data_IF_660394615376
#
_entry.id   IF_660394615376
#
_cell.length_a   1.000
_cell.length_b   1.000
_cell.length_c   1.000
_cell.angle_alpha   90.00
_cell.angle_beta   90.00
_cell.angle_gamma   90.00
#
_symmetry.space_group_name_H-M   'P 1'
#
loop_
_entity.id
_entity.type
_entity.pdbx_description
1 polymer ?
#
# COMPACT_ATOMS: atom_id res chain seq x y z
N UNK A 1 9.17 -4.54 4.48
CA UNK A 1 9.36 -4.94 3.14
C UNK A 1 10.18 -3.73 2.36
N UNK A 2 10.61 -5.14 1.48
CA UNK A 2 11.58 -4.50 0.16
C UNK A 2 11.61 -4.94 -1.41
N UNK A 3 10.71 -6.21 -1.60
CA UNK A 3 10.95 -6.67 -2.55
C UNK A 3 9.81 -5.80 -3.58
N UNK A 4 9.03 -4.83 -3.02
CA UNK A 4 7.57 -4.36 -3.90
C UNK A 4 7.98 -2.76 -4.30
N UNK A 5 8.69 -2.50 -2.99
CA UNK A 5 8.85 -0.72 -2.85
C UNK A 5 9.60 -0.36 -1.77
N UNK A 6 9.90 0.99 -1.92
CA UNK A 6 10.95 1.65 -1.04
C UNK A 6 10.32 2.89 -0.99
N UNK A 7 10.06 3.79 0.18
CA UNK A 7 10.23 5.15 0.15
C UNK A 7 11.24 5.87 0.82
N UNK A 8 11.94 6.84 0.07
CA UNK A 8 12.76 7.53 0.57
C UNK A 8 12.31 9.13 1.34
N UNK A 9 12.02 8.96 2.43
CA UNK A 9 10.88 9.82 3.33
C UNK A 9 12.02 11.37 3.06
N UNK A 10 13.31 11.56 3.05
CA UNK A 10 13.78 13.02 2.97
C UNK A 10 13.76 13.35 1.39
N UNK A 11 13.72 13.13 0.27
CA UNK A 11 13.55 12.90 -1.07
C UNK A 11 11.92 13.54 -1.36
N UNK A 12 10.91 12.87 -0.51
CA UNK A 12 9.52 12.33 -0.62
C UNK A 12 9.21 11.77 -1.96
N UNK A 13 10.07 10.99 -2.57
CA UNK A 13 9.94 9.52 -3.34
C UNK A 13 9.41 7.74 -2.92
N UNK A 14 8.22 7.75 -3.27
CA UNK A 14 8.03 6.22 -3.48
C UNK A 14 9.14 5.77 -4.62
N UNK A 15 9.62 4.61 -4.76
CA UNK A 15 10.00 3.74 -5.56
C UNK A 15 9.06 2.53 -5.82
N UNK A 16 8.73 1.83 -6.60
CA UNK A 16 7.77 0.88 -7.10
C UNK A 16 7.82 -0.06 -8.33
N UNK A 17 8.36 -0.88 -7.23
CA UNK A 17 8.80 -2.20 -8.70
C UNK A 17 7.44 -2.81 -9.74
N UNK A 18 8.37 -2.56 -11.05
CA UNK A 18 7.39 -2.30 -12.08
C UNK A 18 6.49 -3.74 -12.13
N UNK A 19 6.91 -5.13 -11.46
CA UNK A 19 6.16 -6.42 -11.38
C UNK A 19 5.01 -5.93 -10.80
N UNK A 20 4.41 -4.76 -9.90
CA UNK A 20 3.14 -4.70 -9.58
C UNK A 20 2.28 -4.13 -10.68
N UNK A 21 2.56 -3.86 -11.73
CA UNK A 21 1.74 -3.34 -12.72
C UNK A 21 0.86 -5.18 -13.26
N UNK A 22 1.47 -6.31 -12.76
CA UNK A 22 0.85 -7.63 -12.53
C UNK A 22 -0.36 -7.81 -11.72
N UNK A 23 0.08 -7.24 -10.37
CA UNK A 23 -1.05 -7.63 -9.39
C UNK A 23 -2.57 -6.26 -9.53
N UNK A 24 -3.26 -6.83 -8.91
CA UNK A 24 -4.61 -5.74 -8.68
C UNK A 24 -4.13 -5.02 -8.26
N UNK A 25 -4.96 -3.60 -8.83
CA UNK A 25 -4.61 -1.86 -8.22
C UNK A 25 -4.97 -1.90 -6.46
N UNK A 26 -5.83 -2.74 -5.82
CA UNK A 26 -5.64 -2.79 -4.26
C UNK A 26 -4.33 -3.12 -3.79
N UNK A 27 -3.45 -3.74 -4.44
CA UNK A 27 -2.30 -4.09 -4.07
C UNK A 27 -1.35 -3.40 -3.77
N UNK A 28 -1.08 -2.18 -5.10
CA UNK A 28 -0.80 -0.97 -4.97
C UNK A 28 -0.94 -0.02 -3.78
N UNK A 29 -2.37 0.44 -4.03
CA UNK A 29 -3.27 1.23 -3.33
C UNK A 29 -2.30 1.11 -1.17
N UNK A 30 -2.22 -0.56 -1.02
CA UNK A 30 -1.69 -1.35 -0.01
C UNK A 30 0.32 -0.33 -0.05
N UNK A 31 0.70 -0.55 -1.23
CA UNK A 31 2.39 -0.20 -0.87
C UNK A 31 2.27 1.21 -0.75
N UNK A 32 1.42 1.75 -1.41
CA UNK A 32 1.83 3.53 -1.42
C UNK A 32 1.01 4.01 0.12
N UNK A 33 0.27 3.19 1.04
CA UNK A 33 -0.09 3.43 1.85
C UNK A 33 0.42 2.79 3.33
N UNK A 34 1.17 1.87 3.13
CA UNK A 34 2.08 1.46 3.93
C UNK A 34 3.64 2.48 3.87
N UNK A 35 4.03 2.61 2.28
CA UNK A 35 5.19 3.41 2.95
C UNK A 35 4.45 5.28 3.18
N UNK A 36 3.50 5.57 3.17
CA UNK A 36 3.23 6.68 3.80
C UNK A 36 3.10 6.73 5.12
N UNK A 37 2.33 5.58 5.78
CA UNK A 37 2.30 5.38 7.00
C UNK A 37 3.71 5.51 7.80
N UNK A 38 4.34 4.44 6.93
CA UNK A 38 6.19 4.84 7.36
C UNK A 38 6.97 6.59 7.63
N UNK A 39 6.36 7.59 6.91
CA UNK A 39 6.24 8.88 7.16
C UNK A 39 5.99 9.37 8.98
N UNK A 40 4.70 8.78 9.13
CA UNK A 40 4.23 8.71 10.41
C UNK A 40 5.02 8.09 11.57
N UNK A 41 4.91 6.65 11.26
CA UNK A 41 5.65 5.73 12.20
C UNK A 41 6.65 5.05 11.47
N UNK A 42 8.00 5.17 11.87
CA UNK A 42 9.23 4.24 11.36
C UNK A 42 9.24 3.03 11.53
N UNK A 43 8.66 2.13 12.58
CA UNK A 43 8.61 0.89 12.67
C UNK A 43 7.08 -0.10 12.59
N UNK A 44 7.53 -1.43 12.27
CA UNK A 44 5.81 -2.21 12.39
C UNK A 44 5.28 -2.63 13.62
N UNK A 45 5.06 -1.20 14.87
CA UNK A 45 4.80 -1.39 16.22
C UNK A 45 3.39 -1.83 16.11
N UNK A 46 2.66 -1.91 17.38
CA UNK A 46 1.02 -1.74 17.26
C UNK A 46 0.53 -0.27 16.95
N UNK A 47 1.11 0.84 16.85
CA UNK A 47 1.04 2.10 16.30
C UNK A 47 0.75 2.39 14.69
N UNK A 48 1.87 1.45 14.16
CA UNK A 48 1.64 1.30 12.79
C UNK A 48 0.46 0.63 12.33
N UNK A 49 0.32 -0.71 12.91
CA UNK A 49 -0.84 -1.48 13.04
C UNK A 49 -2.19 -0.70 12.76
N UNK A 50 -2.35 0.10 14.37
CA UNK A 50 -3.35 0.98 14.20
C UNK A 50 -3.89 1.97 12.89
N UNK A 51 -2.03 2.97 12.48
CA UNK A 51 -2.71 3.80 11.10
C UNK A 51 -2.73 2.69 10.27
N UNK A 52 -2.41 1.66 10.17
CA UNK A 52 -2.59 0.68 8.49
C UNK A 52 -4.46 0.61 8.70
N UNK A 53 -4.83 0.15 10.33
CA UNK A 53 -6.00 0.02 10.59
C UNK A 53 -7.20 1.26 10.10
N UNK A 54 -6.85 1.83 10.36
CA UNK A 54 -7.73 3.51 10.35
C UNK A 54 -7.50 3.99 8.82
N UNK A 55 -6.10 3.69 8.10
CA UNK A 55 -6.35 4.25 6.97
C UNK A 55 -6.54 2.91 5.65
N UNK A 56 -6.46 1.85 5.64
CA UNK A 56 -6.85 0.92 4.95
C UNK A 56 -7.36 -0.25 5.92
N UNK A 57 -8.20 -1.07 6.42
CA UNK A 57 -8.89 -1.61 7.20
C UNK A 57 -8.49 -3.14 6.53
N UNK A 58 -8.27 -3.19 5.18
CA UNK A 58 -8.44 -4.60 4.68
C UNK A 58 -6.91 -4.31 4.16
N UNK A 59 -6.14 -3.99 4.51
CA UNK A 59 -4.72 -4.44 4.42
C UNK A 59 -4.45 -5.68 4.48
N UNK A 60 -4.47 -6.06 5.76
CA UNK A 60 -4.17 -7.56 5.56
C UNK A 60 -4.73 -9.09 4.80
N UNK A 61 -6.14 -8.19 4.08
CA UNK A 61 -6.00 -8.81 2.88
C UNK A 61 -5.08 -9.10 1.81
N UNK A 62 -4.73 -7.64 1.42
CA UNK A 62 -4.22 -6.90 0.31
C UNK A 62 -2.17 -7.09 0.63
N UNK A 63 -2.42 -7.28 1.87
CA UNK A 63 -0.67 -8.10 2.11
C UNK A 63 -0.56 -9.29 1.59
N UNK A 64 -1.58 -10.32 2.12
CA UNK A 64 -1.60 -11.28 2.06
C UNK A 64 -1.69 -11.83 0.30
N UNK A 65 -2.68 -11.36 -0.20
CA UNK A 65 -2.67 -11.31 -2.08
C UNK A 65 -1.35 -10.98 -2.78
N UNK A 66 -0.95 -10.04 -2.13
CA UNK A 66 0.13 -9.40 -2.53
C UNK A 66 1.67 -10.67 -2.72
N UNK A 67 1.43 -11.21 -1.17
CA UNK A 67 2.42 -12.34 -1.82
C UNK A 67 1.77 -13.28 -1.86
N UNK A 68 0.97 -13.67 -2.11
CA UNK A 68 0.19 -14.90 -2.87
C UNK A 68 0.68 -14.89 -4.40
N UNK A 69 1.88 -16.11 -4.98
CA UNK A 69 2.64 -16.22 -6.27
C UNK A 69 1.72 -16.45 -7.51
N UNK A 70 0.23 -17.03 -6.79
CA UNK A 70 -0.91 -17.58 -7.70
C UNK A 70 -1.95 -16.28 -8.48
N UNK A 71 -1.51 -15.24 -8.34
CA UNK A 71 -2.14 -14.18 -9.05
C UNK A 71 -1.84 -14.11 -10.47
N UNK A 72 -1.18 -15.11 -11.34
CA UNK A 72 -0.66 -14.98 -12.55
C UNK A 72 -2.18 -14.91 -14.09
N UNK A 73 -3.07 -14.52 -13.65
CA UNK A 73 -3.96 -15.20 -14.68
C UNK A 73 -5.85 -15.00 -14.22
N UNK A 74 -6.00 -13.93 -13.27
CA UNK A 74 -7.77 -13.61 -14.00
C UNK A 74 -7.32 -11.49 -13.61
N UNK A 75 -8.00 -11.33 -14.37
CA UNK A 75 -8.20 -9.93 -14.35
C UNK A 75 -9.54 -9.56 -13.95
N UNK A 76 -9.75 -8.88 -12.65
CA UNK A 76 -10.60 -8.75 -11.66
C UNK A 76 -10.54 -7.40 -11.35
N UNK A 77 -10.93 -6.05 -12.11
CA UNK A 77 -10.80 -4.91 -12.01
C UNK A 77 -11.52 -4.77 -10.63
N UNK A 78 -10.25 -4.24 -9.58
CA UNK A 78 -11.23 -3.40 -8.29
C UNK A 78 -10.74 -1.86 -9.14
N UNK A 79 -11.81 -1.02 -9.16
CA UNK A 79 -12.09 -0.13 -9.30
C UNK A 79 -11.22 1.36 -8.92
N UNK A 80 -10.62 1.84 -9.56
CA UNK A 80 -9.39 2.57 -9.72
C UNK A 80 -10.07 3.85 -8.55
N UNK A 81 -11.38 4.16 -8.57
CA UNK A 81 -12.06 4.99 -7.94
C UNK A 81 -11.99 5.16 -6.71
N UNK A 82 -11.49 3.75 -5.67
CA UNK A 82 -11.91 3.86 -4.02
C UNK A 82 -10.00 4.39 -3.99
N UNK A 83 -9.18 3.81 -4.65
CA UNK A 83 -7.57 4.25 -4.76
C UNK A 83 -7.15 5.30 -4.15
N UNK A 84 -8.08 6.36 -4.57
CA UNK A 84 -7.86 8.04 -4.98
C UNK A 84 -8.13 8.09 -3.16
N UNK A 85 -9.20 7.80 -2.68
CA UNK A 85 -9.67 8.52 -1.13
C UNK A 85 -9.29 7.85 -0.04
N UNK A 86 -8.33 6.77 0.13
CA UNK A 86 -7.74 6.51 1.14
C UNK A 86 -6.44 7.45 1.11
N UNK A 87 -5.61 7.73 0.22
CA UNK A 87 -4.21 7.95 -0.12
C UNK A 87 -4.49 9.46 0.11
N UNK A 88 -5.51 10.21 -0.40
CA UNK A 88 -6.13 11.36 -0.04
C UNK A 88 -6.34 12.11 0.98
N UNK A 89 -7.20 10.76 1.81
CA UNK A 89 -7.22 11.39 3.55
C UNK A 89 -6.22 11.16 4.15
N UNK A 90 -4.98 10.92 4.10
CA UNK A 90 -3.98 10.77 4.56
C UNK A 90 -3.01 12.10 4.19
N UNK A 91 -2.94 12.73 2.66
CA UNK A 91 -2.55 14.20 2.35
C UNK A 91 -3.08 15.30 3.10
N UNK A 92 -4.27 14.89 3.35
CA UNK A 92 -5.15 15.83 4.51
C UNK A 92 -5.03 15.99 5.63
N UNK A 93 -4.88 14.98 5.89
CA UNK A 93 -5.00 14.96 7.64
C UNK A 93 -3.19 15.16 8.54
N UNK A 94 -2.23 15.45 7.43
CA UNK A 94 -0.76 15.88 7.42
C UNK A 94 -0.60 17.22 7.33
#
# INVERSE_FOLDING_TARGET
MTRWGTCNPTARRIWLNLELIKKPVHCLEYIIVHELVHLLEKHHNDRFKALMDQYLPLWRQYRDELNDNRWDMKGGGSDASTCCAHALSFCLSL
#
